data_IF_061437405749
#
_entry.id   IF_061437405749
#
_cell.length_a   1.000
_cell.length_b   1.000
_cell.length_c   1.000
_cell.angle_alpha   90.00
_cell.angle_beta   90.00
_cell.angle_gamma   90.00
#
_symmetry.space_group_name_H-M   'P 1'
#
loop_
_entity.id
_entity.type
_entity.pdbx_description
1 polymer ?
#
# COMPACT_ATOMS: atom_id res chain seq x y z
N UNK A 1 -9.33 -26.28 14.81
CA UNK A 1 -8.43 -24.78 14.17
C UNK A 1 -7.54 -24.78 15.25
N UNK A 2 -5.71 -24.96 14.51
CA UNK A 2 -4.85 -24.39 15.85
C UNK A 2 -5.00 -23.02 16.08
N UNK A 3 -4.42 -22.85 16.88
CA UNK A 3 -4.32 -21.76 17.36
C UNK A 3 -3.01 -20.70 16.43
N UNK A 4 -4.06 -19.27 16.09
CA UNK A 4 -2.60 -18.65 15.16
C UNK A 4 -1.65 -18.48 16.30
N UNK A 5 0.07 -18.10 15.52
CA UNK A 5 0.74 -17.92 16.27
C UNK A 5 1.04 -16.34 16.77
N UNK A 6 1.06 -16.12 17.81
CA UNK A 6 1.01 -14.93 18.39
C UNK A 6 1.40 -13.53 17.44
N UNK A 7 2.46 -13.60 16.25
CA UNK A 7 2.72 -12.86 15.64
C UNK A 7 1.52 -12.85 14.32
N UNK A 8 1.04 -13.88 14.20
CA UNK A 8 -0.46 -14.10 13.05
C UNK A 8 -1.70 -13.19 13.79
N UNK A 9 -2.10 -13.08 14.87
CA UNK A 9 -2.91 -12.48 15.72
C UNK A 9 -2.14 -10.93 15.57
N UNK A 10 -1.44 -11.15 15.56
CA UNK A 10 -0.70 -9.17 15.66
C UNK A 10 -0.86 -8.43 14.49
N UNK A 11 -0.82 -9.85 13.52
CA UNK A 11 -0.93 -8.91 11.94
C UNK A 11 -2.30 -9.12 11.52
N UNK A 12 -3.16 -9.61 11.99
CA UNK A 12 -4.26 -9.97 11.89
C UNK A 12 -5.06 -8.36 12.11
N UNK A 13 -4.87 -8.08 13.70
CA UNK A 13 -5.27 -7.02 14.40
C UNK A 13 -4.67 -5.60 13.74
N UNK A 14 -3.39 -5.60 13.23
CA UNK A 14 -3.03 -4.34 12.80
C UNK A 14 -3.39 -4.18 11.18
N UNK A 15 -3.75 -5.52 10.72
CA UNK A 15 -4.40 -5.44 9.40
C UNK A 15 -5.96 -4.70 9.21
N UNK A 16 -6.61 -4.94 10.13
CA UNK A 16 -7.37 -3.73 10.29
C UNK A 16 -7.25 -2.39 10.27
N UNK A 17 -6.36 -2.22 10.83
CA UNK A 17 -5.89 -0.78 10.44
C UNK A 17 -5.93 -0.02 8.95
N UNK A 18 -5.21 -0.88 7.74
CA UNK A 18 -5.28 -0.98 6.68
C UNK A 18 -6.90 -1.08 6.57
N UNK A 19 -7.71 -1.75 6.65
CA UNK A 19 -8.73 -1.55 6.35
C UNK A 19 -9.44 -0.55 6.47
N UNK A 20 -9.38 -0.23 7.83
CA UNK A 20 -9.89 1.49 8.45
C UNK A 20 -9.76 2.52 8.07
N UNK A 21 -8.54 2.37 7.44
CA UNK A 21 -7.37 3.61 6.45
C UNK A 21 -7.72 3.56 4.91
N UNK A 22 -8.89 2.98 4.63
CA UNK A 22 -9.56 2.90 3.37
C UNK A 22 -11.03 3.20 3.65
N UNK A 23 -11.63 2.61 5.42
CA UNK A 23 -13.12 3.05 5.20
C UNK A 23 -13.14 4.54 5.66
N UNK A 24 -12.07 4.90 6.61
CA UNK A 24 -12.25 6.05 6.90
C UNK A 24 -12.06 7.43 6.15
N UNK A 25 -11.04 7.16 5.24
CA UNK A 25 -11.26 8.96 4.09
C UNK A 25 -12.81 8.79 3.58
N UNK A 26 -12.93 7.39 2.79
CA UNK A 26 -14.48 7.39 2.23
C UNK A 26 -15.74 8.38 3.24
N UNK A 27 -15.67 7.25 4.29
CA UNK A 27 -16.86 8.05 5.29
C UNK A 27 -16.42 9.23 5.48
N UNK A 28 -15.26 10.14 5.59
CA UNK A 28 -15.20 11.67 5.78
C UNK A 28 -15.24 11.83 4.44
N UNK A 29 -15.32 11.52 3.11
CA UNK A 29 -15.76 12.10 2.08
C UNK A 29 -17.23 12.46 1.34
N UNK A 30 -17.77 10.98 2.29
CA UNK A 30 -19.33 11.24 2.06
C UNK A 30 -19.74 12.18 2.83
N UNK A 31 -19.49 12.60 4.51
CA UNK A 31 -20.11 13.28 5.56
C UNK A 31 -19.48 14.96 5.11
N UNK A 32 -18.31 15.13 4.76
CA UNK A 32 -17.98 16.22 4.01
C UNK A 32 -18.07 16.44 2.67
N UNK A 33 -17.26 17.21 2.03
CA UNK A 33 -16.98 17.55 0.56
C UNK A 33 -16.18 16.40 0.16
N UNK A 34 -16.77 15.85 -1.30
CA UNK A 34 -16.33 14.87 -1.95
C UNK A 34 -15.32 15.06 -2.36
N UNK A 35 -13.70 14.18 -2.30
CA UNK A 35 -12.73 14.41 -3.17
C UNK A 35 -13.17 14.07 -4.45
N UNK A 36 -12.09 14.39 -5.48
CA UNK A 36 -12.26 13.97 -7.03
C UNK A 36 -12.41 12.54 -7.64
N UNK A 37 -13.26 11.94 -8.45
CA UNK A 37 -13.37 10.88 -8.47
C UNK A 37 -12.30 9.81 -8.23
N UNK A 38 -11.16 10.23 -9.21
CA UNK A 38 -9.74 9.43 -9.20
C UNK A 38 -9.27 9.47 -7.77
N UNK A 39 -9.50 9.99 -6.96
CA UNK A 39 -8.68 9.75 -5.41
C UNK A 39 -9.76 9.44 -4.60
N UNK A 40 -11.02 8.96 -4.63
CA UNK A 40 -12.12 8.53 -4.14
C UNK A 40 -12.19 7.22 -4.74
N UNK A 41 -11.30 6.97 -6.18
CA UNK A 41 -11.10 5.42 -6.54
C UNK A 41 -9.88 4.97 -5.38
N UNK A 42 -8.91 5.43 -5.48
CA UNK A 42 -7.46 5.19 -4.05
C UNK A 42 -8.10 4.86 -2.62
N UNK A 43 -9.44 5.33 -2.17
CA UNK A 43 -9.55 5.29 -0.72
C UNK A 43 -10.39 3.95 -1.10
N UNK A 44 -10.93 4.00 -2.08
CA UNK A 44 -11.79 2.26 -2.28
C UNK A 44 -10.61 1.05 -2.25
N UNK A 45 -9.24 1.23 -3.69
CA UNK A 45 -8.51 -0.04 -3.48
C UNK A 45 -7.71 -0.37 -2.36
N UNK A 46 -7.51 1.23 -1.47
CA UNK A 46 -7.34 0.67 -0.03
C UNK A 46 -7.84 0.17 0.62
N UNK A 47 -9.33 0.33 0.53
CA UNK A 47 -10.06 -0.52 1.07
C UNK A 47 -9.98 -2.14 1.08
N UNK A 48 -10.11 -2.37 -0.13
CA UNK A 48 -9.98 -3.90 -0.94
C UNK A 48 -8.90 -4.25 -0.44
N UNK A 49 -7.68 -3.50 -0.54
CA UNK A 49 -6.55 -3.93 0.13
C UNK A 49 -6.62 -4.11 1.56
N UNK A 50 -7.36 -3.85 2.05
CA UNK A 50 -7.48 -4.21 3.91
C UNK A 50 -8.49 -5.37 3.97
N UNK A 51 -8.92 -5.41 3.28
CA UNK A 51 -9.67 -6.51 3.12
C UNK A 51 -8.89 -7.89 2.45
N UNK A 52 -7.83 -7.80 1.77
CA UNK A 52 -7.48 -9.04 1.66
C UNK A 52 -6.08 -9.07 2.79
N UNK A 53 -5.67 -8.23 2.97
CA UNK A 53 -4.64 -8.09 4.12
C UNK A 53 -5.10 -8.93 5.26
N UNK A 54 -6.60 -8.08 5.65
CA UNK A 54 -6.98 -9.04 7.00
C UNK A 54 -7.67 -10.63 6.72
N UNK A 55 -7.91 -10.51 5.68
CA UNK A 55 -7.99 -12.60 5.10
C UNK A 55 -7.07 -13.30 5.15
N UNK A 56 -6.05 -12.69 4.42
CA UNK A 56 -4.79 -13.05 4.56
C UNK A 56 -4.30 -13.46 5.80
N UNK A 57 -4.16 -12.56 6.93
CA UNK A 57 -3.20 -12.70 8.19
C UNK A 57 -4.28 -13.23 8.85
N UNK A 58 -5.70 -13.34 8.90
CA UNK A 58 -6.66 -14.00 9.90
C UNK A 58 -7.48 -15.41 9.54
N UNK A 59 -6.72 -15.48 8.53
CA UNK A 59 -7.73 -16.93 7.71
C UNK A 59 -6.68 -17.81 6.82
N UNK A 60 -5.94 -16.64 5.68
CA UNK A 60 -4.96 -17.10 4.55
C UNK A 60 -3.98 -17.86 5.52
N UNK A 61 -3.56 -17.62 6.29
CA UNK A 61 -2.10 -18.01 6.56
C UNK A 61 -2.17 -19.51 7.40
N UNK A 62 -3.27 -20.20 7.93
CA UNK A 62 -3.85 -21.45 8.61
C UNK A 62 -5.11 -22.25 8.01
N UNK A 63 -5.85 -21.45 7.13
CA UNK A 63 -7.20 -22.32 6.92
C UNK A 63 -7.17 -22.56 5.29
N UNK A 64 -7.45 -23.71 5.17
CA UNK A 64 -7.45 -24.34 3.57
C UNK A 64 -8.74 -24.00 2.90
N UNK A 65 -9.48 -23.84 3.83
CA UNK A 65 -11.05 -23.94 3.20
C UNK A 65 -11.68 -22.58 2.55
N UNK A 66 -10.96 -21.39 3.22
CA UNK A 66 -11.29 -20.43 1.95
C UNK A 66 -10.17 -19.88 0.97
N UNK A 67 -9.53 -21.04 0.23
CA UNK A 67 -8.63 -21.16 -0.95
C UNK A 67 -7.03 -21.07 -0.26
N UNK A 68 -6.34 -21.18 -1.78
CA UNK A 68 -5.12 -21.55 -1.15
C UNK A 68 -3.81 -20.26 -0.98
N UNK A 69 -3.67 -20.67 0.34
CA UNK A 69 -2.18 -19.02 1.16
C UNK A 69 -1.97 -18.67 0.08
N UNK A 70 -1.69 -19.22 -1.19
CA UNK A 70 -0.66 -18.45 -2.46
C UNK A 70 -1.83 -17.38 -2.89
N UNK A 71 -2.83 -17.83 -3.24
CA UNK A 71 -3.81 -16.65 -3.65
C UNK A 71 -4.24 -15.54 -2.74
N UNK A 72 -4.52 -15.49 -1.33
CA UNK A 72 -4.34 -14.59 -0.48
C UNK A 72 -3.41 -13.62 -0.65
N UNK A 73 -1.56 -14.30 -0.51
CA UNK A 73 -0.57 -13.84 -0.82
C UNK A 73 -0.60 -12.94 -2.00
N UNK A 74 -0.97 -13.32 -2.90
CA UNK A 74 -1.32 -12.81 -4.37
C UNK A 74 -2.35 -11.67 -4.15
N UNK A 75 -3.23 -11.77 -3.89
CA UNK A 75 -4.31 -10.43 -3.33
C UNK A 75 -4.19 -9.29 -2.54
N UNK A 76 -3.21 -10.06 -1.51
CA UNK A 76 -2.81 -8.73 -0.39
C UNK A 76 -1.67 -7.98 -1.18
N UNK A 77 -0.52 -8.60 -1.51
CA UNK A 77 0.42 -7.59 -1.88
C UNK A 77 0.53 -7.25 -3.61
N UNK A 78 -0.68 -8.07 -4.31
CA UNK A 78 -1.24 -7.39 -5.93
C UNK A 78 -1.77 -6.20 -6.00
N UNK A 79 -2.92 -6.28 -4.70
CA UNK A 79 -3.74 -4.87 -4.33
C UNK A 79 -3.05 -3.90 -3.93
N UNK A 80 -2.19 -3.91 -3.23
CA UNK A 80 -1.52 -2.95 -2.96
C UNK A 80 -0.57 -2.52 -3.99
N UNK A 81 -0.07 -3.23 -5.33
CA UNK A 81 0.40 -2.71 -6.36
C UNK A 81 -0.24 -2.06 -7.28
N UNK A 82 -1.72 -2.51 -7.01
CA UNK A 82 -2.70 -1.67 -7.44
C UNK A 82 -3.27 -0.40 -6.84
N UNK A 83 -2.82 -0.30 -5.58
CA UNK A 83 -3.30 1.22 -4.89
C UNK A 83 -2.44 2.47 -5.36
N UNK A 84 -1.03 1.76 -5.45
CA UNK A 84 0.13 2.27 -5.79
C UNK A 84 -0.15 2.96 -7.31
N UNK A 85 -0.39 2.51 -8.13
CA UNK A 85 -0.61 2.44 -9.08
C UNK A 85 -2.17 3.37 -9.10
N UNK A 86 -3.15 3.68 -8.49
CA UNK A 86 -4.32 4.31 -8.36
C UNK A 86 -3.80 5.42 -7.66
N UNK A 87 -2.71 5.91 -7.01
CA UNK A 87 -1.81 7.22 -6.60
C UNK A 87 -1.17 7.40 -7.73
N UNK A 88 -0.17 6.88 -8.39
CA UNK A 88 0.58 7.38 -9.56
C UNK A 88 -0.22 7.84 -10.81
N UNK A 89 -1.81 7.40 -11.01
CA UNK A 89 -2.63 7.70 -11.94
C UNK A 89 -3.05 8.91 -11.53
N UNK A 90 -3.76 9.05 -9.90
CA UNK A 90 -4.30 10.55 -9.68
C UNK A 90 -3.42 11.58 -9.87
N UNK A 91 -2.22 11.43 -9.07
CA UNK A 91 -1.06 12.37 -9.38
C UNK A 91 -0.97 13.12 -10.83
N UNK A 92 -0.47 12.02 -12.01
CA UNK A 92 -0.46 12.47 -13.21
C UNK A 92 -1.73 13.26 -13.46
N UNK A 93 -2.94 13.04 -13.09
CA UNK A 93 -4.12 13.77 -13.48
C UNK A 93 -4.20 14.81 -13.34
N UNK A 94 -3.59 15.31 -11.77
CA UNK A 94 -3.52 16.90 -10.78
C UNK A 94 -2.62 17.48 -11.42
N UNK A 95 -1.33 17.06 -11.67
CA UNK A 95 -0.29 17.75 -11.42
C UNK A 95 0.32 17.60 -13.02
N UNK A 96 0.43 16.96 -14.37
CA UNK A 96 0.94 17.16 -15.36
C UNK A 96 0.16 17.17 -16.70
N UNK A 97 0.59 17.67 -17.52
CA UNK A 97 -0.40 18.55 -18.77
C UNK A 97 -0.73 16.90 -19.55
N UNK A 98 -1.76 17.72 -20.33
CA UNK A 98 -2.22 16.42 -21.17
C UNK A 98 -1.45 15.50 -22.16
N UNK A 99 -0.48 16.52 -22.41
CA UNK A 99 0.57 16.11 -23.67
C UNK A 99 1.56 14.75 -22.65
N UNK A 100 2.17 14.87 -21.07
CA UNK A 100 2.02 13.89 -20.39
C UNK A 100 1.58 12.60 -20.18
N UNK A 101 0.30 13.43 -19.51
CA UNK A 101 -1.10 12.07 -19.24
C UNK A 101 -0.81 10.90 -20.23
N UNK A 102 -1.22 11.69 -21.94
CA UNK A 102 -1.42 10.84 -23.16
C UNK A 102 -0.29 9.45 -23.09
N UNK A 103 0.78 9.72 -22.67
CA UNK A 103 1.99 8.47 -22.77
C UNK A 103 1.95 8.15 -21.26
N UNK A 104 1.66 8.78 -20.39
CA UNK A 104 2.43 8.69 -19.14
C UNK A 104 1.90 7.30 -18.78
N UNK A 105 -0.16 7.77 -18.31
CA UNK A 105 -1.13 7.03 -18.00
C UNK A 105 -0.91 5.56 -18.68
N UNK A 106 -1.08 5.54 -19.74
CA UNK A 106 -1.05 4.12 -20.04
C UNK A 106 0.48 3.22 -19.76
N UNK A 107 1.81 4.14 -19.89
CA UNK A 107 3.04 3.27 -19.25
C UNK A 107 2.70 3.07 -17.81
N UNK A 108 2.08 3.66 -16.95
CA UNK A 108 2.01 3.43 -15.53
C UNK A 108 0.69 2.23 -15.26
N UNK A 109 0.08 2.40 -16.18
CA UNK A 109 -0.61 1.13 -15.87
C UNK A 109 -0.09 -0.47 -16.38
N UNK A 110 0.54 -0.15 -17.65
CA UNK A 110 1.40 -1.21 -18.39
C UNK A 110 2.33 -1.74 -17.16
N UNK A 111 3.14 -0.94 -16.13
CA UNK A 111 4.22 -1.16 -15.20
C UNK A 111 3.46 -1.39 -14.18
N UNK A 112 1.92 -1.53 -13.83
CA UNK A 112 1.30 -2.24 -13.10
C UNK A 112 0.68 -3.39 -13.15
N UNK A 113 0.40 -3.64 -14.62
CA UNK A 113 -0.21 -4.85 -14.81
C UNK A 113 0.55 -6.14 -15.29
N UNK A 114 2.31 -5.58 -15.66
CA UNK A 114 3.27 -6.47 -15.37
C UNK A 114 4.03 -6.49 -14.03
N UNK A 115 3.74 -5.79 -13.32
CA UNK A 115 3.91 -6.13 -11.55
C UNK A 115 3.05 -7.23 -10.93
N UNK A 116 2.11 -7.22 -10.93
CA UNK A 116 0.72 -8.08 -10.58
C UNK A 116 0.82 -9.15 -11.35
N UNK A 117 1.53 -9.15 -12.80
CA UNK A 117 1.40 -10.34 -13.30
C UNK A 117 2.90 -11.35 -12.88
N UNK A 118 4.17 -10.25 -13.05
CA UNK A 118 5.11 -11.47 -12.18
C UNK A 118 4.98 -11.31 -10.60
N UNK A 119 4.20 -10.58 -9.87
CA UNK A 119 3.90 -11.23 -8.93
C UNK A 119 2.70 -12.34 -8.82
N UNK A 120 1.76 -12.64 -9.84
CA UNK A 120 1.25 -13.84 -9.72
C UNK A 120 1.90 -15.14 -10.08
N UNK A 121 2.75 -14.76 -11.06
CA UNK A 121 3.75 -16.07 -11.20
C UNK A 121 4.86 -16.55 -10.13
N UNK A 122 5.32 -15.56 -9.25
CA UNK A 122 6.15 -15.87 -8.42
C UNK A 122 5.07 -16.18 -6.90
N UNK A 123 4.05 -16.07 -6.95
CA UNK A 123 3.63 -16.70 -5.80
C UNK A 123 2.33 -18.14 -6.79
N UNK A 124 2.29 -18.32 -7.81
CA UNK A 124 1.35 -19.30 -8.18
C UNK A 124 2.61 -20.96 -8.39
N UNK A 125 4.08 -20.39 -8.79
CA UNK A 125 5.31 -21.26 -8.78
C UNK A 125 5.25 -22.17 -7.33
N UNK A 126 4.89 -21.47 -6.43
CA UNK A 126 5.36 -22.22 -4.94
C UNK A 126 6.69 -22.23 -5.14
N UNK A 127 7.36 -21.80 -5.53
CA UNK A 127 8.57 -21.23 -5.58
C UNK A 127 8.97 -20.32 -4.00
N UNK A 128 9.31 -20.97 -2.63
CA UNK A 128 9.24 -20.14 -1.88
C UNK A 128 10.16 -19.01 -2.31
N UNK A 129 9.58 -17.82 -2.98
CA UNK A 129 10.22 -17.01 -3.97
C UNK A 129 11.64 -16.63 -2.48
N UNK A 130 12.75 -17.00 -3.39
CA UNK A 130 14.27 -16.03 -3.15
C UNK A 130 13.65 -14.73 -3.11
N UNK A 131 14.50 -13.98 -1.84
CA UNK A 131 14.52 -12.74 -1.73
C UNK A 131 15.12 -12.01 -3.06
N UNK A 132 14.74 -11.60 -4.06
CA UNK A 132 15.07 -11.02 -4.65
C UNK A 132 16.08 -9.62 -4.23
N UNK A 133 15.81 -9.28 -3.20
CA UNK A 133 16.99 -8.70 -2.30
C UNK A 133 16.85 -9.27 -0.77
N UNK A 134 17.85 -9.49 -0.76
CA UNK A 134 18.03 -10.46 0.81
C UNK A 134 19.10 -9.93 1.85
N UNK A 135 18.11 -10.12 2.86
CA UNK A 135 19.33 -9.83 4.23
C UNK A 135 19.46 -10.22 4.95
N UNK A 136 20.33 -11.34 4.65
CA UNK A 136 20.49 -12.38 5.32
C UNK A 136 18.91 -13.26 6.38
N UNK A 137 19.06 -13.78 7.51
CA UNK A 137 17.98 -14.21 8.48
C UNK A 137 17.08 -12.88 9.00
N UNK A 138 17.50 -11.81 9.01
CA UNK A 138 16.36 -10.43 8.84
C UNK A 138 15.92 -10.86 7.98
N UNK A 139 15.66 -10.80 6.95
CA UNK A 139 14.43 -10.91 5.92
C UNK A 139 14.49 -10.24 4.78
N UNK A 140 14.16 -9.82 3.93
CA UNK A 140 13.97 -8.89 2.41
C UNK A 140 12.73 -8.59 1.77
N UNK A 141 13.18 -8.68 0.09
CA UNK A 141 11.84 -8.11 -0.49
C UNK A 141 12.11 -9.30 -1.67
N UNK A 142 10.72 -10.09 -1.65
CA UNK A 142 10.47 -10.44 -2.45
C UNK A 142 10.11 -9.91 -3.79
N UNK A 143 9.84 -10.99 -5.26
CA UNK A 143 9.61 -10.16 -6.47
C UNK A 143 8.62 -8.71 -6.12
N UNK A 144 7.39 -9.40 -5.97
CA UNK A 144 5.78 -8.37 -5.78
C UNK A 144 5.78 -7.83 -4.85
N UNK A 145 7.02 -7.63 -3.65
CA UNK A 145 7.12 -6.58 -2.73
C UNK A 145 8.05 -5.50 -3.71
N UNK A 146 8.91 -6.38 -4.10
CA UNK A 146 10.22 -5.32 -4.66
C UNK A 146 9.65 -4.23 -5.95
N UNK A 147 8.56 -4.72 -6.40
CA UNK A 147 7.86 -4.08 -7.79
C UNK A 147 7.18 -3.40 -6.94
N UNK A 148 6.42 -3.53 -5.88
CA UNK A 148 5.45 -2.56 -4.80
C UNK A 148 5.91 -1.26 -4.62
N UNK A 149 7.71 -1.60 -3.98
CA UNK A 149 8.69 -0.39 -3.76
C UNK A 149 9.06 0.28 -4.67
N UNK A 150 9.22 -0.04 -5.38
CA UNK A 150 9.62 0.79 -6.64
C UNK A 150 8.66 1.33 -7.37
N UNK A 151 7.53 0.74 -7.49
CA UNK A 151 6.48 1.66 -7.82
C UNK A 151 5.79 2.92 -6.63
N UNK A 152 6.42 2.21 -5.96
CA UNK A 152 5.93 3.69 -4.56
C UNK A 152 6.59 4.52 -4.42
N UNK A 153 8.30 4.22 -4.96
CA UNK A 153 9.22 4.75 -5.00
C UNK A 153 8.69 6.14 -6.19
N UNK A 154 8.13 6.15 -7.33
CA UNK A 154 7.85 6.44 -8.42
C UNK A 154 6.93 7.38 -8.50
N UNK A 155 5.89 6.34 -7.37
CA UNK A 155 4.90 7.60 -7.26
C UNK A 155 5.07 8.83 -6.26
N UNK A 156 6.30 8.65 -5.12
CA UNK A 156 6.23 9.73 -4.38
C UNK A 156 7.69 10.26 -4.83
N UNK A 157 8.02 10.17 -6.04
CA UNK A 157 8.85 10.92 -7.58
C UNK A 157 7.84 11.74 -8.18
N UNK A 158 6.90 11.02 -8.62
CA UNK A 158 6.10 12.12 -9.23
C UNK A 158 5.04 13.17 -8.52
N UNK A 159 5.09 13.01 -7.49
CA UNK A 159 4.88 14.21 -6.66
C UNK A 159 5.70 15.01 -5.96
N UNK A 160 7.11 15.06 -5.69
CA UNK A 160 8.38 15.88 -5.37
C UNK A 160 9.28 16.39 -7.15
N UNK A 161 8.58 15.78 -8.27
CA UNK A 161 8.72 16.46 -9.49
C UNK A 161 7.78 17.85 -9.48
N UNK A 162 6.46 17.81 -9.03
CA UNK A 162 5.48 18.69 -9.24
C UNK A 162 5.75 19.52 -7.49
N UNK A 163 6.80 19.49 -7.23
CA UNK A 163 6.78 20.38 -5.59
C UNK A 163 5.98 21.66 -5.89
N UNK A 164 6.89 22.37 -7.09
CA UNK A 164 5.95 23.68 -7.05
C UNK A 164 4.42 24.44 -7.10
N UNK A 165 4.08 23.22 -7.82
CA UNK A 165 2.60 23.22 -7.67
C UNK A 165 2.03 23.21 -6.49
N UNK A 166 2.52 22.28 -5.50
CA UNK A 166 1.87 21.77 -4.28
C UNK A 166 2.44 22.87 -2.87
N UNK A 167 0.84 23.81 -2.43
CA UNK A 167 0.42 24.24 -1.67
C UNK A 167 1.55 24.22 0.13
N UNK A 168 2.28 25.38 0.97
CA UNK A 168 2.88 24.78 1.80
C UNK A 168 1.91 23.35 2.72
N UNK A 169 0.93 24.24 2.74
CA UNK A 169 0.19 23.11 4.25
C UNK A 169 0.11 21.28 3.22
N UNK A 170 -0.27 21.55 2.70
CA UNK A 170 -0.13 19.78 1.95
C UNK A 170 1.69 19.33 1.70
N UNK A 171 2.40 20.79 1.12
CA UNK A 171 3.96 19.33 1.23
C UNK A 171 4.33 19.59 2.24
N UNK A 172 4.09 19.68 3.27
CA UNK A 172 4.18 19.70 4.99
C UNK A 172 3.71 17.92 4.99
N UNK A 173 2.63 17.79 4.72
CA UNK A 173 1.77 16.34 4.90
C UNK A 173 2.19 15.31 3.87
N UNK A 174 2.62 15.53 2.28
CA UNK A 174 3.80 15.09 1.84
C UNK A 174 5.00 14.38 2.38
N UNK A 175 5.91 15.25 3.33
CA UNK A 175 6.94 14.87 3.34
C UNK A 175 7.02 14.05 4.80
N UNK A 176 5.47 14.40 5.30
CA UNK A 176 5.10 13.16 6.62
C UNK A 176 5.18 12.12 6.38
N UNK A 177 4.21 12.18 4.68
CA UNK A 177 3.51 10.59 3.97
C UNK A 177 5.15 10.19 3.52
N UNK A 178 5.84 10.87 3.04
CA UNK A 178 7.24 10.41 2.87
C UNK A 178 7.79 9.92 3.53
N UNK A 179 8.41 10.83 4.67
CA UNK A 179 8.68 9.73 6.21
C UNK A 179 7.73 8.78 6.39
N UNK A 180 7.02 8.36 6.74
CA UNK A 180 5.99 7.27 7.15
C UNK A 180 6.49 6.45 5.18
N UNK A 181 6.60 6.54 4.22
CA UNK A 181 7.10 5.25 3.59
C UNK A 181 8.17 5.10 3.74
N UNK A 182 9.11 6.16 4.64
CA UNK A 182 10.63 5.23 4.47
C UNK A 182 10.55 4.66 5.59
N UNK A 183 10.03 5.02 7.02
CA UNK A 183 9.67 3.77 7.83
C UNK A 183 9.17 2.59 7.26
N UNK A 184 7.93 2.65 6.54
CA UNK A 184 7.50 1.52 6.23
C UNK A 184 8.29 0.52 5.75
N UNK A 185 8.97 1.17 4.71
CA UNK A 185 10.27 0.41 3.82
C UNK A 185 11.22 -0.03 4.74
N UNK A 186 11.61 0.50 6.05
CA UNK A 186 12.24 -0.16 6.18
C UNK A 186 12.24 -1.24 7.65
N UNK A 187 10.55 -1.24 7.81
CA UNK A 187 9.82 -2.57 8.90
C UNK A 187 9.70 -3.18 8.05
N UNK A 188 9.35 -3.28 6.39
CA UNK A 188 9.37 -4.52 5.40
C UNK A 188 10.42 -4.63 5.03
N UNK A 189 11.70 -4.58 5.42
CA UNK A 189 13.17 -5.52 5.54
C UNK A 189 12.73 -6.70 6.00
N UNK A 190 12.12 -6.93 7.59
CA UNK A 190 11.84 -7.83 8.11
C UNK A 190 11.23 -8.65 7.83
N UNK A 191 11.65 -10.42 8.22
CA UNK A 191 10.67 -11.48 8.09
C UNK A 191 9.26 -11.23 8.44
N UNK A 192 8.28 -11.88 8.33
CA UNK A 192 6.87 -11.59 8.73
C UNK A 192 6.79 -12.42 10.57
N UNK A 193 7.52 -12.93 11.07
CA UNK A 193 7.75 -13.49 12.31
C UNK A 193 8.55 -12.99 13.48
N UNK A 194 9.34 -11.63 12.31
CA UNK A 194 10.56 -11.17 13.37
C UNK A 194 9.82 -10.34 14.30
N UNK A 195 10.20 -10.49 15.48
CA UNK A 195 9.96 -9.65 16.65
C UNK A 195 11.29 -9.05 17.43
N UNK A 196 11.38 -7.65 17.14
CA UNK A 196 13.18 -7.02 17.69
C UNK A 196 12.01 -6.48 19.58
N UNK A 197 13.47 -6.97 20.52
CA UNK A 197 13.07 -6.49 21.72
C UNK A 197 11.99 -7.23 22.35
N UNK A 198 11.51 -7.78 23.12
CA UNK A 198 10.06 -8.69 23.02
C UNK A 198 8.51 -8.52 22.72
N UNK A 199 8.60 -7.31 21.81
CA UNK A 199 7.33 -6.46 21.94
C UNK A 199 7.53 -5.26 20.38
N UNK A 200 8.24 -5.53 19.85
CA UNK A 200 8.26 -5.13 18.58
C UNK A 200 8.18 -5.94 17.11
N UNK A 201 6.67 -6.22 16.89
CA UNK A 201 6.35 -6.90 15.90
C UNK A 201 6.56 -6.04 14.30
N UNK A 202 7.81 -6.41 13.80
CA UNK A 202 8.31 -5.10 12.81
C UNK A 202 7.25 -5.26 11.58
N UNK A 203 6.44 -6.64 11.43
CA UNK A 203 5.61 -6.80 10.01
C UNK A 203 3.96 -5.99 10.59
N UNK A 204 3.58 -6.29 11.37
CA UNK A 204 2.46 -6.02 12.32
C UNK A 204 2.66 -3.94 12.33
N UNK A 205 3.59 -3.37 12.82
CA UNK A 205 3.99 -2.06 12.55
C UNK A 205 4.46 -1.43 11.65
N UNK A 206 4.44 -2.48 10.66
CA UNK A 206 4.54 -2.11 9.17
C UNK A 206 3.04 -1.79 8.86
N UNK A 207 1.67 -2.37 8.90
CA UNK A 207 0.79 -2.25 8.98
C UNK A 207 0.09 -0.65 9.30
N UNK A 208 0.70 -0.57 10.59
CA UNK A 208 0.22 0.43 11.15
C UNK A 208 0.52 1.99 10.73
N UNK A 209 1.63 1.64 10.54
CA UNK A 209 2.49 2.88 9.67
C UNK A 209 2.16 3.36 8.17
N UNK A 210 1.47 2.28 7.75
CA UNK A 210 1.23 2.33 6.42
C UNK A 210 -0.40 2.40 6.39
N UNK A 211 -1.26 2.63 7.29
CA UNK A 211 -2.34 2.87 7.89
C UNK A 211 -1.98 4.46 7.75
N UNK A 212 -1.75 4.81 8.88
CA UNK A 212 -1.45 6.02 8.63
C UNK A 212 -0.53 7.36 7.86
N UNK A 213 -0.43 6.27 6.61
CA UNK A 213 0.32 7.02 5.51
C UNK A 213 -0.87 6.89 4.51
N UNK A 214 -2.00 6.24 4.74
CA UNK A 214 -3.29 6.92 4.00
C UNK A 214 -4.02 6.88 4.53
N UNK A 215 -4.23 7.62 6.03
CA UNK A 215 -4.80 8.81 6.32
C UNK A 215 -3.91 9.68 5.99
N UNK A 216 -2.90 10.15 6.47
CA UNK A 216 -1.80 11.66 5.70
C UNK A 216 -1.72 11.64 3.96
N UNK A 217 -2.43 10.83 3.48
CA UNK A 217 -2.73 10.84 1.99
C UNK A 217 -4.07 11.28 1.77
N UNK A 218 -5.05 10.95 2.50
CA UNK A 218 -6.63 11.61 2.58
C UNK A 218 -6.56 13.08 2.98
N UNK A 219 -5.95 12.97 4.20
CA UNK A 219 -5.81 14.56 4.93
C UNK A 219 -4.38 15.62 4.01
N UNK A 220 -3.88 14.85 3.16
CA UNK A 220 -3.45 15.98 1.83
C UNK A 220 -3.90 16.65 1.05
N UNK A 221 -5.26 15.18 0.71
CA UNK A 221 -6.62 15.90 -0.42
C UNK A 221 -7.06 16.95 0.60
N UNK A 222 -7.71 16.32 1.61
CA UNK A 222 -8.20 17.55 1.87
C UNK A 222 -7.92 19.15 2.36
N UNK A 223 -6.18 19.08 2.22
CA UNK A 223 -5.96 20.21 1.98
C UNK A 223 -5.50 21.09 0.79
N UNK A 224 -5.65 19.82 -0.37
CA UNK A 224 -6.03 20.55 -1.79
C UNK A 224 -7.10 20.82 -2.62
N UNK A 225 -8.22 20.25 -2.35
CA UNK A 225 -8.92 20.40 -2.75
C UNK A 225 -9.75 21.25 -1.55
N UNK A 226 -10.00 22.78 -1.56
CA UNK A 226 -11.19 23.54 -0.70
C UNK A 226 -12.30 22.63 -0.99
N UNK A 227 -13.41 23.12 0.37
CA UNK A 227 -14.40 22.93 -0.13
C UNK A 227 -15.02 23.93 -1.07
N UNK A 228 -15.94 23.52 -2.13
CA UNK A 228 -16.71 24.28 -2.75
C UNK A 228 -17.76 24.83 -2.45
N UNK A 229 -17.10 25.89 -1.28
CA UNK A 229 -18.72 26.77 -0.72
C UNK A 229 -19.49 27.55 -1.58
#
# INVERSE_FOLDING_TARGET
MDALPNYGLANTVTGFCTLFAGLMPLLFSTLTTPHPPRWMLVYWLILITGIFTVTLHGFGETNPILGERWMWAFLDTGSNIVVVWGIARAVLIDYYRPETQRWALPVVTLLMILGVAWHFVDKWNATHGAYVIGFGDWGGFRPGQTWLIGFSVLATVLFFVQRAQIAAAPMRILLLMTGMFLCGLLLATAKNSQIVYPFIPMHALWHVVGAFGFIALWFFNELRFPQRS
#
